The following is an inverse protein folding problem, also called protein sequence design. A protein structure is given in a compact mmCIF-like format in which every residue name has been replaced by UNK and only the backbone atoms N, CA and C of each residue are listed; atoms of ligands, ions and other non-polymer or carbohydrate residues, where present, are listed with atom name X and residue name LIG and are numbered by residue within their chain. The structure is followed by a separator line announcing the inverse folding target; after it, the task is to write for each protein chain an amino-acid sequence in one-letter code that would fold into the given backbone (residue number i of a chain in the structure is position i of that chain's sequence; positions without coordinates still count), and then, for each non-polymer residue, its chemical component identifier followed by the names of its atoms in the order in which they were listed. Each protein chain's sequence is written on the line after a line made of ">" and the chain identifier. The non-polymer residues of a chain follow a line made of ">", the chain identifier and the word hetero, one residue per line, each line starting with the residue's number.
data_IF_917514608583
#
_entry.id   IF_917514608583
#
_cell.length_a   1.000
_cell.length_b   1.000
_cell.length_c   1.000
_cell.angle_alpha   90.00
_cell.angle_beta   90.00
_cell.angle_gamma   90.00
#
_symmetry.space_group_name_H-M   'P 1'
#
loop_
_entity.id
_entity.type
_entity.pdbx_description
1 polymer ?
#
# COMPACT_ATOMS: atom_id res chain seq x y z
N UNK A 1 -19.62 28.77 68.07
CA UNK A 1 -17.94 28.81 67.56
C UNK A 1 -17.65 27.92 66.28
N UNK A 2 -17.62 28.74 65.65
CA UNK A 2 -17.23 27.95 64.06
C UNK A 2 -15.88 27.82 64.16
N UNK A 3 -15.46 25.92 63.90
CA UNK A 3 -14.30 25.44 63.06
C UNK A 3 -14.31 24.92 61.96
N UNK A 4 -13.99 25.42 60.93
CA UNK A 4 -14.18 24.76 59.21
C UNK A 4 -13.27 23.75 59.15
N UNK A 5 -14.24 22.36 58.71
CA UNK A 5 -13.87 21.39 58.17
C UNK A 5 -12.31 21.94 57.22
N UNK A 6 -11.04 21.10 57.60
CA UNK A 6 -9.93 21.09 56.51
C UNK A 6 -10.10 20.29 55.28
N UNK A 7 -9.69 21.41 54.59
CA UNK A 7 -9.51 20.47 52.90
C UNK A 7 -8.67 19.22 52.71
N UNK A 8 -8.74 18.41 52.45
CA UNK A 8 -8.03 17.42 51.79
C UNK A 8 -8.95 17.35 50.70
N UNK A 9 -8.46 17.74 49.60
CA UNK A 9 -8.29 17.33 48.03
C UNK A 9 -7.73 15.80 47.57
N UNK A 10 -8.19 14.93 47.81
CA UNK A 10 -7.30 13.89 47.30
C UNK A 10 -7.80 14.09 46.08
N UNK A 11 -6.89 14.34 44.79
CA UNK A 11 -6.65 14.35 43.65
C UNK A 11 -6.63 12.71 43.31
N UNK A 12 -7.16 11.91 43.41
CA UNK A 12 -7.10 10.18 42.90
C UNK A 12 -6.66 10.99 41.05
N UNK A 13 -5.49 10.96 41.11
CA UNK A 13 -4.24 10.74 39.64
C UNK A 13 -5.07 9.50 39.04
N UNK A 14 -6.74 9.33 38.74
CA UNK A 14 -6.40 8.24 37.74
C UNK A 14 -5.65 8.25 36.35
N UNK A 15 -4.81 7.84 36.87
CA UNK A 15 -3.98 7.14 35.70
C UNK A 15 -4.77 6.43 34.12
N UNK A 16 -5.00 7.37 33.34
CA UNK A 16 -5.21 6.81 31.98
C UNK A 16 -4.17 5.86 31.60
N UNK A 17 -4.54 5.02 31.71
CA UNK A 17 -4.24 3.78 30.90
C UNK A 17 -4.53 3.81 29.00
N UNK A 18 -4.00 4.92 28.75
CA UNK A 18 -4.24 4.94 27.41
C UNK A 18 -3.62 3.81 26.93
N UNK A 19 -4.77 2.56 26.53
CA UNK A 19 -4.65 1.85 25.65
C UNK A 19 -4.15 1.86 24.11
N UNK A 20 -2.93 2.16 24.36
CA UNK A 20 -1.81 2.01 22.81
C UNK A 20 -1.48 1.33 21.98
N UNK A 21 -2.69 0.71 22.22
CA UNK A 21 -2.77 -0.73 20.79
C UNK A 21 -3.25 0.73 19.88
N UNK A 22 -2.35 1.45 19.46
CA UNK A 22 -2.45 1.56 17.81
C UNK A 22 -2.31 0.96 17.00
N UNK A 23 -3.35 0.17 16.37
CA UNK A 23 -3.50 -0.86 15.46
C UNK A 23 -2.29 -0.28 14.46
N UNK A 24 -1.34 -1.28 14.45
CA UNK A 24 0.14 -1.40 13.98
C UNK A 24 -0.77 -1.75 12.01
N UNK A 25 -0.92 -0.24 11.18
CA UNK A 25 -1.19 -0.32 10.01
C UNK A 25 0.09 -0.94 9.34
N UNK A 26 0.25 -2.16 8.53
CA UNK A 26 1.79 -2.41 8.44
C UNK A 26 1.83 -2.50 6.85
N UNK A 27 2.48 -2.56 6.37
CA UNK A 27 2.64 -2.22 4.89
C UNK A 27 3.82 -3.51 4.42
N UNK A 28 3.53 -4.46 3.35
CA UNK A 28 4.49 -5.12 2.51
C UNK A 28 5.11 -5.01 1.54
N UNK A 29 6.24 -4.75 1.28
CA UNK A 29 7.15 -4.69 -0.05
C UNK A 29 7.80 -5.76 0.07
N UNK A 30 7.36 -5.87 -1.20
CA UNK A 30 8.60 -7.72 -2.04
C UNK A 30 9.33 -6.86 -3.22
N UNK A 31 10.42 -7.78 -3.18
CA UNK A 31 11.52 -7.47 -3.96
C UNK A 31 11.31 -7.46 -5.28
N UNK A 32 11.95 -6.69 -6.78
CA UNK A 32 12.08 -7.09 -7.60
C UNK A 32 12.79 -8.35 -8.55
N UNK A 33 12.25 -8.64 -9.10
CA UNK A 33 12.73 -10.38 -9.80
C UNK A 33 13.48 -9.80 -10.82
N UNK A 34 13.29 -8.51 -11.86
CA UNK A 34 14.29 -8.07 -12.39
C UNK A 34 14.91 -6.63 -12.06
N UNK A 35 15.84 -6.81 -12.45
CA UNK A 35 17.16 -5.73 -11.87
C UNK A 35 17.08 -4.66 -12.72
N UNK A 36 16.08 -4.64 -13.71
CA UNK A 36 15.75 -3.65 -14.58
C UNK A 36 14.85 -3.02 -14.18
N UNK A 37 14.25 -3.67 -13.33
CA UNK A 37 12.71 -2.84 -13.05
C UNK A 37 13.49 -1.58 -11.94
N UNK A 38 12.03 -0.64 -12.03
CA UNK A 38 12.66 0.89 -11.10
C UNK A 38 12.54 0.28 -9.47
N UNK A 39 13.33 0.83 -8.29
CA UNK A 39 12.93 0.92 -7.31
C UNK A 39 11.81 1.58 -7.31
N UNK A 40 10.64 1.32 -6.14
CA UNK A 40 9.92 1.53 -5.83
C UNK A 40 9.69 3.23 -5.11
N UNK A 41 10.63 2.88 -3.51
CA UNK A 41 10.75 3.50 -2.87
C UNK A 41 11.77 3.48 -2.34
N UNK A 42 12.58 4.81 -1.78
CA UNK A 42 13.94 5.09 -1.39
C UNK A 42 14.22 4.59 0.14
N UNK A 43 15.33 4.05 0.71
CA UNK A 43 15.73 4.01 2.11
C UNK A 43 14.97 4.75 2.74
N UNK A 44 15.35 6.45 2.25
CA UNK A 44 14.81 7.45 3.88
C UNK A 44 13.34 7.22 3.64
N UNK A 45 12.65 6.94 2.18
CA UNK A 45 11.42 7.17 2.44
C UNK A 45 11.07 6.02 3.26
N UNK A 46 11.16 4.88 3.11
CA UNK A 46 11.47 3.81 4.29
C UNK A 46 11.14 3.83 5.53
N UNK A 47 12.31 4.39 6.06
CA UNK A 47 12.27 5.20 7.49
C UNK A 47 11.33 6.12 7.67
N UNK A 48 11.26 6.96 7.15
CA UNK A 48 9.51 8.24 7.07
C UNK A 48 8.50 7.11 7.28
N UNK A 49 8.18 6.49 6.71
CA UNK A 49 6.69 5.79 6.93
C UNK A 49 6.91 4.78 8.44
N UNK A 50 8.19 4.29 8.60
CA UNK A 50 8.41 3.54 10.44
C UNK A 50 8.60 4.64 11.28
N UNK A 51 8.94 6.03 11.04
CA UNK A 51 8.66 7.16 11.73
C UNK A 51 7.85 7.50 11.85
N UNK A 52 6.55 7.22 11.22
CA UNK A 52 5.11 7.71 10.75
C UNK A 52 4.51 6.16 11.92
N UNK A 53 4.91 5.62 12.32
CA UNK A 53 4.32 4.75 12.99
C UNK A 53 4.00 3.26 12.33
N UNK A 54 4.17 3.21 11.23
CA UNK A 54 3.84 2.01 10.24
C UNK A 54 4.76 0.71 10.48
N UNK A 55 4.01 -0.45 10.53
CA UNK A 55 4.91 -1.51 10.79
C UNK A 55 5.16 -1.65 9.20
N UNK A 56 6.73 -1.72 8.61
CA UNK A 56 7.23 -1.54 7.61
C UNK A 56 7.98 -3.07 7.11
N UNK A 57 7.23 -3.80 6.36
CA UNK A 57 7.89 -5.03 6.19
C UNK A 57 8.60 -5.37 4.73
N UNK A 58 9.61 -5.48 4.91
CA UNK A 58 10.40 -5.56 3.45
C UNK A 58 11.34 -7.08 3.02
N UNK A 59 10.85 -7.61 1.85
CA UNK A 59 11.18 -8.75 1.56
C UNK A 59 13.30 -8.45 1.65
N UNK A 60 13.82 -9.37 1.90
CA UNK A 60 15.12 -9.36 1.92
C UNK A 60 15.98 -9.40 0.56
N UNK A 61 16.92 -8.56 0.22
CA UNK A 61 17.64 -8.42 -1.16
C UNK A 61 16.64 -7.12 -1.83
N UNK A 62 15.74 -6.54 -1.23
CA UNK A 62 15.19 -5.48 -1.48
C UNK A 62 15.70 -4.29 -2.48
N UNK A 63 16.69 -4.00 -2.07
CA UNK A 63 17.81 -2.87 -2.21
C UNK A 63 18.86 -3.68 -3.15
N UNK A 64 19.13 -4.55 -3.41
CA UNK A 64 20.40 -5.32 -3.51
C UNK A 64 20.68 -4.48 -5.22
N UNK A 65 19.88 -4.74 -6.09
CA UNK A 65 20.21 -4.26 -7.50
C UNK A 65 20.45 -2.90 -7.43
N UNK A 66 20.06 -1.99 -6.36
CA UNK A 66 20.23 -0.83 -6.43
C UNK A 66 21.67 -0.10 -5.06
N UNK A 67 22.30 -0.98 -4.98
CA UNK A 67 23.68 -1.39 -4.00
C UNK A 67 22.92 -0.91 -2.71
N UNK A 68 21.80 -1.05 -2.30
CA UNK A 68 21.28 -0.89 -1.01
C UNK A 68 21.42 -2.25 -0.53
N UNK A 69 22.18 -2.53 0.44
CA UNK A 69 22.24 -2.96 1.50
C UNK A 69 21.32 -3.89 2.18
N UNK A 70 20.54 -5.53 2.78
CA UNK A 70 20.19 -5.66 3.99
C UNK A 70 20.60 -4.93 5.19
N UNK A 71 21.13 -4.39 5.44
CA UNK A 71 21.82 -3.76 6.69
C UNK A 71 21.62 -1.97 6.49
N UNK A 72 21.97 -1.65 5.62
CA UNK A 72 21.39 -0.16 5.37
C UNK A 72 19.57 -0.23 5.45
N UNK A 73 19.08 -1.27 5.07
CA UNK A 73 17.53 -1.21 5.48
C UNK A 73 17.40 -1.73 6.62
N UNK A 74 17.59 -2.59 7.05
CA UNK A 74 17.73 -2.78 9.01
C UNK A 74 17.87 -1.77 9.65
N UNK A 75 18.82 -0.74 9.49
CA UNK A 75 19.22 0.78 10.22
C UNK A 75 17.79 2.01 10.09
N UNK A 76 17.06 1.45 8.94
CA UNK A 76 15.40 2.62 9.03
C UNK A 76 14.77 2.02 10.04
N UNK A 77 14.91 0.29 10.81
CA UNK A 77 13.90 -0.35 11.18
C UNK A 77 12.58 -0.39 10.89
N UNK A 78 12.94 -1.06 9.32
CA UNK A 78 11.93 -2.13 8.46
C UNK A 78 11.97 -3.04 9.38
N UNK A 79 10.95 -4.48 9.44
CA UNK A 79 11.03 -5.54 9.64
C UNK A 79 11.90 -6.16 7.96
N UNK A 80 12.59 -6.51 8.14
CA UNK A 80 13.50 -7.52 7.36
C UNK A 80 12.49 -8.76 7.12
N UNK A 81 12.41 -9.47 6.24
CA UNK A 81 12.03 -10.63 6.08
C UNK A 81 12.35 -11.91 4.83
N UNK A 82 12.52 -13.00 5.33
CA UNK A 82 12.88 -13.85 4.28
C UNK A 82 12.43 -14.70 3.20
N UNK A 83 10.81 -14.63 3.97
CA UNK A 83 9.64 -15.02 3.21
C UNK A 83 8.76 -14.11 2.83
N UNK A 84 8.84 -14.37 1.59
CA UNK A 84 7.64 -13.31 0.38
C UNK A 84 6.39 -13.86 1.22
N UNK A 85 5.24 -15.26 1.69
CA UNK A 85 4.65 -15.32 1.77
C UNK A 85 4.01 -14.84 3.14
N UNK A 86 5.00 -14.61 4.50
CA UNK A 86 4.88 -14.07 5.55
C UNK A 86 4.38 -12.59 5.28
N UNK A 87 5.05 -11.98 4.59
CA UNK A 87 4.97 -10.34 4.21
C UNK A 87 3.32 -10.21 3.27
N UNK A 88 3.26 -11.16 2.64
CA UNK A 88 1.60 -11.42 2.31
C UNK A 88 0.90 -11.64 2.72
N UNK A 89 1.19 -12.43 3.87
CA UNK A 89 -0.14 -12.87 4.63
C UNK A 89 -0.67 -11.86 5.82
N UNK A 90 0.42 -10.47 6.11
CA UNK A 90 0.47 -9.92 7.41
C UNK A 90 -0.07 -8.54 7.17
N UNK A 91 0.27 -8.24 5.89
CA UNK A 91 0.46 -6.70 5.68
C UNK A 91 -1.00 -6.18 5.20
N UNK A 92 -1.31 -5.31 5.45
CA UNK A 92 -2.39 -4.70 5.10
C UNK A 92 -3.00 -3.81 3.69
N UNK A 93 -1.39 -3.43 3.51
CA UNK A 93 -0.93 -2.86 2.09
C UNK A 93 -0.23 -3.59 1.80
N UNK A 94 0.29 -4.13 0.18
CA UNK A 94 1.38 -5.32 -0.52
C UNK A 94 1.74 -3.92 -1.81
N UNK A 95 3.02 -3.95 -1.72
CA UNK A 95 3.64 -3.23 -2.96
C UNK A 95 4.95 -4.06 -3.59
N UNK A 96 4.68 -4.31 -4.78
CA UNK A 96 5.88 -4.22 -5.78
C UNK A 96 5.62 -4.27 -6.74
N UNK A 97 6.69 -3.77 -7.69
CA UNK A 97 6.69 -3.31 -9.24
C UNK A 97 5.55 -4.08 -10.05
N UNK A 98 5.97 -5.71 -10.63
CA UNK A 98 5.39 -6.21 -10.83
C UNK A 98 3.77 -6.76 -10.83
N UNK A 99 3.19 -7.32 -11.54
CA UNK A 99 1.60 -7.76 -11.28
C UNK A 99 2.23 -9.04 -10.20
N UNK A 100 1.10 -9.12 -9.18
CA UNK A 100 0.84 -10.31 -8.32
C UNK A 100 0.54 -11.58 -9.17
N UNK A 101 1.37 -12.64 -9.01
CA UNK A 101 1.22 -13.62 -9.46
C UNK A 101 0.35 -14.74 -8.59
N UNK A 102 -0.13 -15.88 -9.39
CA UNK A 102 -0.75 -17.13 -9.18
C UNK A 102 -0.32 -18.22 -7.33
N UNK A 103 0.87 -17.69 -7.71
CA UNK A 103 1.72 -18.53 -6.34
C UNK A 103 1.94 -17.65 -4.97
N UNK A 104 1.21 -16.38 -5.13
CA UNK A 104 1.21 -15.32 -4.60
C UNK A 104 -0.38 -15.31 -3.84
N UNK A 105 -1.37 -15.00 -4.95
CA UNK A 105 -2.81 -14.92 -4.36
C UNK A 105 -3.22 -15.71 -3.18
N UNK A 106 -2.47 -17.30 -3.42
CA UNK A 106 -3.57 -17.71 -2.47
C UNK A 106 -3.00 -17.48 -0.67
N UNK A 107 -1.47 -16.85 -1.00
CA UNK A 107 -1.50 -16.20 0.40
C UNK A 107 -2.05 -14.98 1.30
N UNK A 108 -2.84 -14.30 0.00
CA UNK A 108 -3.54 -13.14 0.38
C UNK A 108 -4.24 -13.52 1.60
N UNK A 109 -4.76 -12.29 2.18
CA UNK A 109 -5.98 -11.88 3.31
C UNK A 109 -6.84 -11.47 2.57
N UNK A 110 -8.25 -10.98 3.31
CA UNK A 110 -9.33 -10.44 3.03
C UNK A 110 -8.93 -8.73 3.41
N UNK A 111 -9.33 -8.26 2.30
CA UNK A 111 -9.21 -6.49 2.38
C UNK A 111 -7.87 -5.81 2.63
N UNK A 112 -6.96 -6.91 1.73
CA UNK A 112 -5.81 -6.28 1.34
C UNK A 112 -5.85 -5.19 0.22
N UNK A 113 -5.14 -4.08 0.62
CA UNK A 113 -4.67 -3.45 -0.78
C UNK A 113 -3.43 -3.50 -1.60
N UNK A 114 -3.73 -3.78 -2.96
CA UNK A 114 -2.64 -4.03 -3.75
C UNK A 114 -2.18 -2.66 -4.74
N UNK A 115 -0.87 -2.16 -4.80
CA UNK A 115 0.12 -1.87 -5.72
C UNK A 115 1.22 -2.33 -6.15
N UNK A 116 0.72 -2.25 -7.60
CA UNK A 116 1.67 -2.74 -8.45
C UNK A 116 1.25 -2.52 -10.02
N UNK A 117 2.43 -2.76 -11.03
CA UNK A 117 2.01 -2.42 -12.85
C UNK A 117 0.79 -3.62 -12.72
N UNK A 118 0.07 -3.40 -13.64
CA UNK A 118 -0.74 -3.91 -14.27
C UNK A 118 -1.31 -4.05 -15.78
N UNK A 119 -1.31 -5.07 -16.11
CA UNK A 119 -1.78 -5.35 -17.65
C UNK A 119 -3.36 -5.82 -18.40
N UNK A 120 -3.44 -5.51 -18.97
CA UNK A 120 -4.75 -6.61 -19.54
C UNK A 120 -5.22 -7.90 -18.94
N UNK A 121 -4.06 -8.47 -19.27
CA UNK A 121 -3.70 -10.06 -19.35
C UNK A 121 -3.11 -10.51 -17.84
N UNK A 122 -3.16 -9.66 -16.54
CA UNK A 122 -2.43 -9.72 -15.04
C UNK A 122 -3.61 -10.44 -14.11
N UNK A 123 -4.49 -10.85 -14.90
CA UNK A 123 -5.57 -11.47 -14.16
C UNK A 123 -6.48 -12.29 -14.89
N UNK A 124 -6.34 -13.32 -14.49
CA UNK A 124 -6.69 -14.86 -15.18
C UNK A 124 -8.27 -14.75 -14.42
N UNK A 125 -8.80 -15.89 -15.14
CA UNK A 125 -10.36 -16.05 -14.21
C UNK A 125 -10.21 -16.70 -12.76
N UNK A 126 -9.42 -17.28 -12.63
CA UNK A 126 -8.66 -17.84 -11.07
C UNK A 126 -8.95 -16.93 -10.30
N UNK A 127 -8.11 -16.58 -10.68
CA UNK A 127 -7.40 -15.47 -9.53
C UNK A 127 -8.64 -14.34 -9.53
N UNK A 128 -9.31 -14.25 -10.47
CA UNK A 128 -10.23 -13.13 -10.35
C UNK A 128 -11.04 -13.24 -8.96
N UNK A 129 -11.39 -15.24 -8.94
CA UNK A 129 -12.40 -15.70 -8.55
C UNK A 129 -12.08 -15.46 -7.16
N UNK A 130 -10.74 -15.76 -6.91
CA UNK A 130 -10.20 -15.64 -5.60
C UNK A 130 -9.87 -14.06 -4.92
N UNK A 131 -9.99 -13.50 -5.48
CA UNK A 131 -9.64 -12.07 -5.54
C UNK A 131 -11.19 -11.21 -4.68
N UNK A 132 -11.97 -12.14 -5.87
CA UNK A 132 -13.54 -11.39 -5.42
C UNK A 132 -13.58 -11.69 -3.69
N UNK A 133 -13.40 -13.53 -3.51
CA UNK A 133 -13.96 -13.79 -2.16
C UNK A 133 -13.04 -13.49 -1.14
N UNK A 134 -11.66 -12.87 -1.39
CA UNK A 134 -10.81 -12.22 -0.59
C UNK A 134 -11.19 -10.34 -0.47
N UNK A 135 -11.73 -10.62 -1.30
CA UNK A 135 -12.57 -8.61 -1.29
C UNK A 135 -11.25 -7.44 -1.35
N UNK A 136 -10.35 -8.01 -2.24
CA UNK A 136 -9.01 -7.17 -2.01
C UNK A 136 -9.27 -6.13 -3.39
N UNK A 137 -8.97 -4.92 -3.07
CA UNK A 137 -8.51 -3.26 -3.66
C UNK A 137 -7.10 -3.71 -4.17
N UNK A 138 -6.94 -3.11 -5.60
CA UNK A 138 -5.82 -2.68 -6.61
C UNK A 138 -5.43 -1.52 -6.66
N UNK A 139 -4.41 -0.72 -6.85
CA UNK A 139 -4.23 0.22 -7.62
C UNK A 139 -2.65 0.25 -8.91
N UNK A 140 -3.48 0.32 -9.95
CA UNK A 140 -2.37 0.23 -10.59
C UNK A 140 -1.80 1.12 -11.15
N UNK A 141 -0.15 1.06 -10.67
CA UNK A 141 0.76 1.89 -10.86
C UNK A 141 0.90 2.61 -11.99
N UNK A 142 1.42 1.75 -13.04
CA UNK A 142 1.35 2.36 -14.74
C UNK A 142 -0.18 2.99 -15.11
N UNK A 143 -0.99 3.55 -14.41
CA UNK A 143 -2.18 3.97 -14.84
C UNK A 143 -2.36 5.17 -13.98
N UNK A 144 -1.63 5.10 -12.75
CA UNK A 144 -2.34 6.54 -12.12
C UNK A 144 -1.86 7.55 -12.92
N UNK A 145 -2.77 8.89 -12.62
CA UNK A 145 -3.11 10.21 -13.73
C UNK A 145 -2.77 11.09 -12.67
N UNK A 146 -2.02 12.12 -13.53
CA UNK A 146 -1.51 13.66 -12.78
C UNK A 146 -2.97 14.40 -13.11
N UNK A 147 -2.56 15.25 -12.28
CA UNK A 147 -4.16 16.39 -12.17
C UNK A 147 -4.20 17.12 -13.72
N UNK A 148 -3.42 16.76 -14.58
CA UNK A 148 -3.39 17.13 -15.96
C UNK A 148 -3.93 16.03 -16.81
N UNK A 149 -4.33 14.72 -16.18
CA UNK A 149 -4.17 13.32 -17.20
C UNK A 149 -3.10 12.64 -17.60
N UNK A 150 -1.83 12.83 -16.97
CA UNK A 150 -0.36 11.98 -17.60
C UNK A 150 -0.77 11.12 -17.02
N UNK A 151 0.41 9.75 -17.50
CA UNK A 151 0.26 8.73 -16.46
C UNK A 151 1.65 8.74 -15.75
N UNK A 152 1.96 9.06 -15.21
CA UNK A 152 2.67 9.24 -13.84
C UNK A 152 4.05 8.50 -13.83
N UNK A 153 3.71 7.27 -13.63
CA UNK A 153 5.11 6.48 -14.23
C UNK A 153 5.77 6.30 -15.51
N UNK A 154 4.55 5.95 -16.23
CA UNK A 154 5.65 6.38 -18.30
C UNK A 154 6.16 7.32 -18.11
N UNK A 155 5.59 8.30 -17.87
CA UNK A 155 6.14 9.83 -17.66
C UNK A 155 7.55 9.69 -17.33
N UNK A 156 7.78 9.55 -15.42
CA UNK A 156 8.80 9.33 -15.47
C UNK A 156 9.99 8.48 -15.90
N UNK A 157 9.47 7.71 -16.09
CA UNK A 157 10.62 6.46 -16.89
C UNK A 157 10.66 6.90 -18.16
N UNK A 158 10.39 7.77 -19.09
CA UNK A 158 10.40 8.57 -19.87
C UNK A 158 11.36 9.83 -20.70
N UNK A 159 11.35 9.91 -19.00
CA UNK A 159 11.97 11.41 -18.65
C UNK A 159 13.92 11.13 -18.54
N UNK A 160 14.26 12.05 -19.25
CA UNK A 160 15.85 12.32 -18.37
C UNK A 160 16.69 12.44 -17.06
N UNK A 161 15.35 12.44 -16.25
CA UNK A 161 16.04 11.87 -14.89
C UNK A 161 17.03 10.43 -14.35
N UNK A 162 17.76 10.88 -13.59
CA UNK A 162 18.27 9.97 -13.36
C UNK A 162 17.85 8.57 -12.20
N UNK A 163 17.90 8.08 -12.18
CA UNK A 163 17.22 6.41 -11.45
C UNK A 163 16.99 6.90 -10.00
N UNK A 164 17.74 7.64 -9.61
CA UNK A 164 17.60 8.41 -8.37
C UNK A 164 16.63 8.86 -8.06
N UNK A 165 15.97 10.09 -9.16
CA UNK A 165 15.02 10.70 -9.12
C UNK A 165 13.68 10.28 -9.48
N UNK A 166 14.22 9.15 -10.31
CA UNK A 166 12.92 8.55 -10.79
C UNK A 166 11.96 7.79 -9.34
N UNK A 167 12.81 6.89 -8.36
CA UNK A 167 13.03 6.61 -7.37
C UNK A 167 12.30 6.99 -6.02
N UNK A 168 12.51 8.60 -5.97
CA UNK A 168 12.28 9.24 -5.01
C UNK A 168 11.17 9.77 -5.66
N UNK A 169 10.66 10.19 -6.72
CA UNK A 169 9.53 10.67 -7.61
C UNK A 169 8.57 9.68 -7.48
N UNK A 170 8.78 8.24 -7.44
CA UNK A 170 7.93 7.06 -7.51
C UNK A 170 7.30 6.93 -5.61
N UNK A 171 8.38 6.99 -4.74
CA UNK A 171 8.38 7.10 -3.33
C UNK A 171 7.71 7.79 -2.78
N UNK A 172 7.65 9.34 -3.11
CA UNK A 172 6.55 10.16 -3.02
C UNK A 172 5.28 9.93 -2.96
N UNK A 173 5.03 9.42 -4.45
CA UNK A 173 3.43 9.39 -4.94
C UNK A 173 3.46 7.92 -3.75
N UNK A 174 3.70 7.21 -3.44
CA UNK A 174 3.63 5.51 -2.91
C UNK A 174 3.76 5.99 -1.38
N UNK A 175 4.24 6.90 -0.75
CA UNK A 175 4.24 7.33 0.61
C UNK A 175 3.09 8.00 0.95
N UNK A 176 2.43 9.14 -0.30
CA UNK A 176 1.14 9.95 0.08
C UNK A 176 0.10 8.74 -0.13
N UNK A 177 -0.04 7.47 -0.92
CA UNK A 177 -1.00 6.48 -0.86
C UNK A 177 -0.88 6.02 0.54
N UNK A 178 -0.09 5.32 0.79
CA UNK A 178 0.21 4.46 2.08
C UNK A 178 -0.24 5.00 3.12
N UNK A 179 0.31 6.97 3.35
CA UNK A 179 -0.47 7.52 4.16
C UNK A 179 -1.66 7.55 4.09
N UNK A 180 -2.69 7.75 2.98
CA UNK A 180 -3.97 8.07 3.05
C UNK A 180 -5.13 6.39 3.14
N UNK A 181 -4.44 5.24 3.21
CA UNK A 181 -4.77 4.39 3.45
C UNK A 181 -4.47 3.64 4.86
N UNK A 182 -3.78 4.45 5.52
CA UNK A 182 -3.16 4.42 7.23
C UNK A 182 -4.31 4.79 7.77
N UNK A 183 -4.93 6.20 7.28
CA UNK A 183 -5.72 7.03 7.96
C UNK A 183 -6.92 6.18 7.32
N UNK A 184 -7.58 6.18 6.62
CA UNK A 184 -9.27 5.75 6.27
C UNK A 184 -9.29 4.02 6.36
N UNK A 185 -8.38 3.25 6.39
CA UNK A 185 -8.30 2.01 6.25
C UNK A 185 -9.26 1.48 5.50
N UNK A 186 -9.68 2.14 4.28
CA UNK A 186 -10.73 1.84 3.55
C UNK A 186 -11.01 2.75 2.23
N UNK A 187 -10.19 2.16 1.14
CA UNK A 187 -9.94 2.65 -0.46
C UNK A 187 -11.71 3.61 -0.80
N UNK A 188 -12.33 3.16 -0.18
CA UNK A 188 -14.06 4.04 -0.74
C UNK A 188 -13.39 5.50 -0.53
N UNK A 189 -13.00 5.55 0.65
CA UNK A 189 -13.20 7.12 1.18
C UNK A 189 -11.78 7.52 0.32
N UNK A 190 -10.62 6.77 0.36
CA UNK A 190 -9.27 7.37 0.03
C UNK A 190 -9.87 8.00 -1.50
N UNK A 191 -10.26 7.28 -2.34
CA UNK A 191 -10.86 7.08 -4.06
C UNK A 191 -11.92 9.08 -3.75
N UNK A 192 -13.07 9.13 -3.16
CA UNK A 192 -13.72 9.47 -2.71
C UNK A 192 -12.86 11.22 -2.35
N UNK A 193 -11.84 11.24 -1.97
CA UNK A 193 -10.80 12.67 -2.23
C UNK A 193 -10.05 12.46 -2.74
N UNK A 194 -9.52 11.67 -3.39
CA UNK A 194 -8.38 11.58 -4.31
C UNK A 194 -9.14 11.04 -5.69
N UNK A 195 -9.82 11.99 -6.77
CA UNK A 195 -10.44 11.70 -7.96
C UNK A 195 -9.30 11.11 -8.97
N UNK A 196 -7.97 11.38 -8.65
CA UNK A 196 -6.75 11.25 -9.24
C UNK A 196 -6.75 9.28 -9.20
N UNK A 197 -6.81 8.63 -8.38
CA UNK A 197 -6.72 7.65 -8.24
C UNK A 197 -7.86 6.48 -8.87
N UNK A 198 -8.88 7.32 -9.11
CA UNK A 198 -10.33 6.74 -10.48
C UNK A 198 -9.76 6.01 -11.32
N UNK A 199 -8.75 6.66 -12.03
CA UNK A 199 -7.97 6.11 -13.12
C UNK A 199 -7.47 4.59 -13.11
N UNK A 200 -6.71 4.53 -11.58
CA UNK A 200 -5.67 3.60 -11.54
C UNK A 200 -6.46 2.48 -10.59
N UNK A 201 -7.58 2.22 -9.92
CA UNK A 201 -8.20 1.38 -8.84
C UNK A 201 -8.52 0.10 -10.63
N UNK A 202 -8.46 -1.19 -10.25
CA UNK A 202 -8.57 -2.28 -11.34
C UNK A 202 -9.48 -2.68 -10.18
N UNK A 203 -9.31 -3.22 -9.05
CA UNK A 203 -10.11 -3.95 -8.45
C UNK A 203 -10.78 -3.36 -7.29
N UNK A 204 -11.90 -3.53 -6.76
CA UNK A 204 -12.68 -2.30 -6.07
C UNK A 204 -13.69 -3.35 -4.68
N UNK A 205 -12.98 -4.06 -3.65
CA UNK A 205 -13.80 -4.67 -2.90
C UNK A 205 -13.76 -6.52 -3.62
N UNK A 206 -12.92 -6.58 -4.21
CA UNK A 206 -12.99 -8.30 -5.12
C UNK A 206 -13.47 -7.95 -6.93
N UNK A 207 -14.28 -6.76 -6.79
CA UNK A 207 -14.77 -6.46 -8.43
C UNK A 207 -13.60 -5.97 -9.50
N UNK A 208 -13.96 -6.65 -10.37
CA UNK A 208 -12.97 -5.64 -11.29
C UNK A 208 -13.90 -4.32 -11.70
N UNK A 209 -13.12 -3.65 -12.14
CA UNK A 209 -13.43 -1.94 -12.39
C UNK A 209 -12.84 -1.80 -13.70
N UNK A 210 -11.67 -2.61 -14.63
CA UNK A 210 -11.02 -2.19 -15.75
C UNK A 210 -11.64 -2.68 -16.75
N UNK A 211 -12.42 -2.44 -17.54
CA UNK A 211 -13.21 -3.57 -18.35
C UNK A 211 -12.36 -4.14 -19.65
N UNK A 212 -11.20 -4.25 -19.54
CA UNK A 212 -10.05 -5.07 -20.23
C UNK A 212 -9.65 -5.90 -19.93
N UNK A 213 -9.18 -6.09 -18.33
CA UNK A 213 -8.97 -6.67 -17.14
C UNK A 213 -10.05 -8.18 -17.32
N UNK A 214 -11.32 -7.28 -17.39
CA UNK A 214 -12.51 -8.12 -16.96
C UNK A 214 -12.91 -9.35 -18.13
N UNK A 215 -12.71 -8.53 -19.23
CA UNK A 215 -12.99 -9.24 -20.68
C UNK A 215 -12.22 -10.17 -20.68
N UNK A 216 -10.23 -9.82 -20.47
CA UNK A 216 -9.68 -11.14 -20.41
C UNK A 216 -9.68 -12.03 -19.35
N UNK A 217 -10.51 -11.90 -17.79
CA UNK A 217 -10.33 -12.88 -17.01
C UNK A 217 -12.00 -13.70 -17.30
N UNK A 218 -12.97 -12.93 -18.19
CA UNK A 218 -14.09 -13.74 -18.36
C UNK A 218 -15.01 -13.58 -17.00
N UNK A 219 -15.12 -12.45 -16.41
CA UNK A 219 -16.07 -11.82 -15.35
C UNK A 219 -16.35 -10.55 -15.85
N UNK A 220 -17.74 -10.29 -15.45
CA UNK A 220 -18.18 -9.27 -15.11
C UNK A 220 -17.34 -7.66 -14.52
N UNK A 221 -17.38 -6.72 -15.16
CA UNK A 221 -16.55 -5.88 -14.42
C UNK A 221 -17.80 -4.51 -13.58
N UNK A 222 -17.59 -3.45 -12.77
CA UNK A 222 -18.31 -3.10 -12.06
C UNK A 222 -17.82 -1.57 -11.96
N UNK A 223 -18.50 -0.48 -12.78
CA UNK A 223 -18.06 0.59 -12.40
C UNK A 223 -17.47 1.42 -11.07
N UNK A 224 -16.69 2.04 -10.70
CA UNK A 224 -15.61 2.10 -10.01
C UNK A 224 -16.68 3.40 -9.25
N UNK A 225 -17.28 4.27 -9.86
CA UNK A 225 -18.06 5.68 -9.37
C UNK A 225 -19.27 5.32 -8.95
N UNK A 226 -19.80 3.89 -9.29
CA UNK A 226 -21.04 3.70 -9.02
C UNK A 226 -20.61 2.43 -7.48
N UNK A 227 -19.32 1.61 -6.96
CA UNK A 227 -19.01 1.62 -6.08
C UNK A 227 -18.79 2.47 -5.02
N UNK A 228 -18.44 3.58 -5.34
CA UNK A 228 -17.64 4.18 -4.45
C UNK A 228 -18.90 5.38 -4.11
N UNK A 229 -20.07 5.69 -4.93
CA UNK A 229 -20.88 6.77 -4.64
C UNK A 229 -22.24 6.27 -4.77
N UNK A 230 -22.36 5.21 -5.05
CA UNK A 230 -23.75 4.45 -4.93
C UNK A 230 -23.95 3.58 -3.40
#
# INVERSE_FOLDING_TARGET
>A
MHEKPNQNIDTATQELTLDTSTREYSIGFLKNQDSEDPLLITIEQLGTLVESGLHVMVERGFGEPYQISDLMLSETGVELCDNPIYIISKSQVLIQYTPFTDDQVPFMRERQILLSCVEKDSIDHTMAQILYKLKISAIALNRYKDRNGMLFLPFILDSNYSFQDQTYALGVLLSSLIQIFSHTNNLKNSVRWNPELVSSVYLFYGNICDPLIAEHAQVPWKDLLDLCWG
#
